data_IF_963656201229
#
_entry.id   IF_963656201229
#
_cell.length_a   1.000
_cell.length_b   1.000
_cell.length_c   1.000
_cell.angle_alpha   90.00
_cell.angle_beta   90.00
_cell.angle_gamma   90.00
#
_symmetry.space_group_name_H-M   'P 1'
#
loop_
_entity.id
_entity.type
_entity.pdbx_description
1 polymer ?
#
# COMPACT_ATOMS: atom_id res chain seq x y z
N UNK A 1 3.99 -8.97 1.94
CA UNK A 1 3.24 -8.59 0.49
C UNK A 1 4.46 -9.34 -0.29
N UNK A 2 3.48 -10.07 -1.19
CA UNK A 2 4.56 -11.26 -2.37
C UNK A 2 4.48 -10.77 -3.63
N UNK A 3 3.67 -9.94 -3.91
CA UNK A 3 3.76 -9.45 -5.02
C UNK A 3 4.29 -7.39 -5.51
N UNK A 4 5.02 -7.33 -6.49
CA UNK A 4 5.29 -6.05 -6.59
C UNK A 4 3.96 -4.95 -6.42
N UNK A 5 3.89 -3.81 -5.27
CA UNK A 5 2.83 -3.12 -5.48
C UNK A 5 3.22 -1.92 -6.82
N UNK A 6 2.84 -1.95 -6.98
CA UNK A 6 2.21 -0.73 -8.52
C UNK A 6 1.42 0.42 -8.68
N UNK A 7 1.19 0.72 -7.16
CA UNK A 7 0.41 2.06 -6.41
C UNK A 7 1.10 3.06 -6.66
N UNK A 8 2.53 2.70 -6.78
CA UNK A 8 3.57 3.88 -6.76
C UNK A 8 3.94 4.81 -8.41
N UNK A 9 3.96 5.70 -8.12
CA UNK A 9 4.33 6.63 -9.08
C UNK A 9 5.18 6.50 -10.00
N UNK A 10 5.11 6.33 -11.09
CA UNK A 10 6.26 5.74 -12.45
C UNK A 10 6.30 4.60 -12.49
N UNK A 11 5.45 3.79 -11.96
CA UNK A 11 5.31 2.48 -11.86
C UNK A 11 4.60 1.52 -13.13
N UNK A 12 3.50 2.65 -13.86
CA UNK A 12 2.93 2.44 -14.71
C UNK A 12 2.98 1.67 -16.10
N UNK A 13 2.16 0.50 -16.65
CA UNK A 13 3.00 0.22 -17.83
C UNK A 13 3.71 -0.79 -17.51
N UNK A 14 4.23 -1.52 -16.48
CA UNK A 14 4.81 -2.37 -16.22
C UNK A 14 4.29 -4.02 -15.97
N UNK A 15 4.72 -4.86 -16.57
CA UNK A 15 3.76 -6.43 -16.41
C UNK A 15 4.10 -7.01 -14.75
N UNK A 16 3.32 -6.69 -14.37
CA UNK A 16 3.13 -7.04 -13.05
C UNK A 16 3.69 -8.62 -13.17
N UNK A 17 3.11 -9.86 -13.65
CA UNK A 17 2.96 -11.29 -13.95
C UNK A 17 4.58 -11.61 -13.98
N UNK A 18 5.64 -11.14 -14.65
CA UNK A 18 7.10 -11.52 -14.87
C UNK A 18 8.04 -11.17 -13.82
N UNK A 19 7.12 -9.62 -13.36
CA UNK A 19 7.99 -9.23 -11.64
C UNK A 19 8.07 -9.93 -10.92
N UNK A 20 6.30 -10.24 -10.64
CA UNK A 20 5.73 -11.04 -9.47
C UNK A 20 6.22 -12.46 -9.72
N UNK A 21 7.01 -13.07 -10.81
CA UNK A 21 7.61 -14.71 -10.90
C UNK A 21 8.85 -14.21 -10.54
N UNK A 22 9.74 -13.10 -10.78
CA UNK A 22 11.08 -12.87 -10.22
C UNK A 22 11.29 -13.00 -9.27
N UNK A 23 10.49 -12.27 -8.31
CA UNK A 23 10.05 -11.77 -7.04
C UNK A 23 9.79 -13.67 -6.24
N UNK A 24 8.95 -13.90 -6.92
CA UNK A 24 8.98 -15.86 -6.30
C UNK A 24 9.90 -16.09 -6.21
N UNK A 25 10.85 -16.63 -7.33
CA UNK A 25 11.92 -17.07 -7.67
C UNK A 25 12.91 -17.17 -6.96
N UNK A 26 13.19 -15.56 -6.27
CA UNK A 26 14.48 -15.45 -5.64
C UNK A 26 13.88 -15.31 -3.92
N UNK A 27 12.71 -15.51 -3.89
CA UNK A 27 12.53 -15.08 -2.01
C UNK A 27 12.02 -16.87 -1.69
N UNK A 28 11.42 -17.74 -3.06
CA UNK A 28 10.74 -18.79 -2.08
C UNK A 28 11.94 -20.09 -1.34
N UNK A 29 11.18 -20.53 -0.56
CA UNK A 29 12.06 -21.27 0.74
C UNK A 29 12.95 -20.19 1.57
N UNK A 30 12.85 -19.18 1.81
CA UNK A 30 13.59 -18.48 2.85
C UNK A 30 11.90 -18.44 3.72
N UNK A 31 13.10 -18.21 5.05
CA UNK A 31 11.99 -18.08 6.64
C UNK A 31 11.22 -16.72 6.59
N UNK A 32 11.35 -16.35 5.27
CA UNK A 32 10.34 -14.83 5.36
C UNK A 32 9.19 -15.10 4.07
N UNK A 33 9.78 -15.56 3.42
CA UNK A 33 8.46 -15.91 2.23
C UNK A 33 7.79 -17.58 3.59
N UNK A 34 7.65 -18.14 4.03
CA UNK A 34 7.00 -19.23 4.77
C UNK A 34 5.96 -18.16 5.52
N UNK A 35 6.83 -17.15 6.55
CA UNK A 35 6.50 -16.36 7.31
C UNK A 35 5.27 -15.12 6.66
N UNK A 36 5.34 -15.35 5.41
CA UNK A 36 4.29 -14.45 4.04
C UNK A 36 3.37 -15.01 3.87
N UNK A 37 3.24 -16.41 3.92
CA UNK A 37 2.70 -17.45 3.81
C UNK A 37 1.36 -17.37 4.76
N UNK A 38 2.14 -17.82 5.79
CA UNK A 38 1.18 -17.88 6.81
C UNK A 38 0.58 -16.13 7.21
N UNK A 39 1.11 -15.45 6.93
CA UNK A 39 0.19 -14.25 7.32
C UNK A 39 -0.90 -13.91 6.20
N UNK A 40 0.03 -14.44 4.59
CA UNK A 40 -1.22 -14.04 3.71
C UNK A 40 -2.33 -14.95 4.35
N UNK A 41 -2.21 -16.66 4.63
CA UNK A 41 -3.59 -17.86 5.31
C UNK A 41 -4.35 -17.32 6.52
N UNK A 42 -3.72 -16.60 7.70
CA UNK A 42 -4.40 -15.80 8.97
C UNK A 42 -5.72 -14.91 7.79
N UNK A 43 -4.97 -13.83 7.43
CA UNK A 43 -5.43 -12.71 6.48
C UNK A 43 -6.68 -13.42 5.74
N UNK A 44 -6.45 -14.56 4.75
CA UNK A 44 -7.96 -14.90 3.71
C UNK A 44 -8.77 -15.57 4.99
N UNK A 45 -8.35 -16.51 5.94
CA UNK A 45 -9.14 -16.62 7.35
C UNK A 45 -10.50 -15.52 7.70
N UNK A 46 -9.13 -14.48 8.38
CA UNK A 46 -10.19 -13.24 8.30
C UNK A 46 -11.04 -12.75 7.31
N UNK A 47 -10.92 -12.38 6.16
CA UNK A 47 -11.49 -11.68 5.15
C UNK A 47 -13.04 -12.91 5.15
N UNK A 48 -12.89 -14.55 4.98
CA UNK A 48 -13.84 -15.15 5.42
C UNK A 48 -14.69 -14.98 6.47
N UNK A 49 -14.06 -14.84 7.21
CA UNK A 49 -14.76 -14.72 8.47
C UNK A 49 -15.48 -13.41 8.13
N UNK A 50 -15.18 -12.02 8.24
CA UNK A 50 -15.78 -11.08 7.96
C UNK A 50 -17.27 -11.10 6.88
N UNK A 51 -16.83 -11.35 5.57
CA UNK A 51 -17.36 -12.15 4.38
C UNK A 51 -19.13 -13.27 4.98
N UNK A 52 -18.73 -13.85 5.57
CA UNK A 52 -19.49 -14.28 6.42
C UNK A 52 -20.67 -14.29 7.43
N UNK A 53 -19.89 -12.97 8.35
CA UNK A 53 -20.53 -12.09 8.79
C UNK A 53 -21.06 -10.78 7.99
N UNK A 54 -21.36 -10.44 7.12
CA UNK A 54 -21.72 -9.67 6.19
C UNK A 54 -22.70 -10.29 5.53
N UNK A 55 -22.54 -11.71 4.88
CA UNK A 55 -23.90 -12.55 4.90
C UNK A 55 -25.06 -12.70 5.62
N UNK A 56 -24.48 -12.93 6.74
CA UNK A 56 -25.39 -13.25 7.99
C UNK A 56 -26.55 -11.84 8.61
N UNK A 57 -25.85 -10.74 8.35
CA UNK A 57 -26.70 -9.54 8.42
C UNK A 57 -28.02 -9.51 7.54
N UNK A 58 -29.03 -9.48 8.21
CA UNK A 58 -30.64 -8.87 8.16
C UNK A 58 -30.72 -7.78 7.12
N UNK A 59 -31.70 -7.53 6.49
CA UNK A 59 -32.22 -5.84 5.86
C UNK A 59 -32.30 -4.92 7.18
N UNK A 60 -32.37 -5.23 8.44
CA UNK A 60 -32.92 -4.31 9.44
C UNK A 60 -31.66 -3.60 10.15
N UNK A 61 -30.71 -5.14 10.17
CA UNK A 61 -29.37 -4.65 10.77
C UNK A 61 -28.67 -3.26 10.01
N UNK A 62 -29.13 -4.30 8.86
CA UNK A 62 -28.06 -2.81 7.73
C UNK A 62 -28.56 -1.62 8.00
N UNK A 63 -30.25 -1.60 7.98
CA UNK A 63 -30.86 0.24 8.23
C UNK A 63 -30.46 0.84 9.50
N UNK A 64 -30.57 0.00 10.53
CA UNK A 64 -29.97 0.85 11.79
C UNK A 64 -28.34 0.71 11.87
N UNK A 65 -27.48 -0.18 11.07
CA UNK A 65 -26.36 0.19 10.61
C UNK A 65 -26.08 1.87 10.08
N UNK A 66 -26.67 2.05 9.05
CA UNK A 66 -26.44 3.56 8.18
C UNK A 66 -27.13 4.26 9.16
N UNK A 67 -28.42 4.19 9.52
CA UNK A 67 -29.19 5.21 10.97
C UNK A 67 -27.77 5.83 11.79
N UNK A 68 -27.02 5.20 12.54
CA UNK A 68 -25.74 5.28 13.42
C UNK A 68 -24.73 5.53 12.14
N UNK A 69 -24.47 5.30 11.39
CA UNK A 69 -23.61 5.51 10.55
C UNK A 69 -23.90 7.45 9.76
N UNK A 70 -25.15 7.64 9.34
CA UNK A 70 -25.53 9.15 8.99
C UNK A 70 -25.62 10.09 10.26
N UNK A 71 -25.71 9.20 11.87
CA UNK A 71 -25.50 10.24 12.33
C UNK A 71 -24.01 10.54 12.49
N UNK A 72 -23.19 9.96 12.58
CA UNK A 72 -22.05 10.01 12.86
C UNK A 72 -21.45 11.21 11.55
N UNK A 73 -22.04 10.79 10.00
CA UNK A 73 -21.82 11.96 9.24
C UNK A 73 -21.76 13.06 9.33
N UNK A 74 -23.16 13.62 9.86
CA UNK A 74 -23.60 14.86 9.82
C UNK A 74 -22.87 15.65 11.16
N UNK A 75 -22.70 14.69 11.57
CA UNK A 75 -22.12 15.61 13.18
C UNK A 75 -20.32 15.62 12.84
N UNK A 76 -19.52 14.84 11.98
CA UNK A 76 -18.50 15.46 11.07
C UNK A 76 -18.69 16.24 10.21
N UNK A 77 -19.70 16.50 9.83
CA UNK A 77 -19.93 17.63 8.40
C UNK A 77 -20.59 19.07 9.18
N UNK A 78 -20.84 18.84 10.04
CA UNK A 78 -20.95 19.85 11.13
C UNK A 78 -20.22 20.98 11.58
N UNK A 79 -19.30 19.61 11.90
CA UNK A 79 -17.56 20.47 12.66
C UNK A 79 -16.62 20.33 11.27
N UNK A 80 -16.54 20.09 10.09
CA UNK A 80 -16.12 20.30 8.78
C UNK A 80 -15.85 21.80 8.78
N UNK A 81 -14.49 22.07 8.92
CA UNK A 81 -13.72 23.30 8.67
C UNK A 81 -13.18 23.73 7.41
N UNK A 82 -13.72 25.10 6.93
CA UNK A 82 -12.81 24.89 4.82
C UNK A 82 -12.04 26.15 5.55
N UNK A 83 -11.86 27.25 6.83
CA UNK A 83 -11.13 28.25 6.83
C UNK A 83 -9.73 28.00 6.80
N UNK A 84 -8.87 26.37 6.58
CA UNK A 84 -7.77 26.46 6.31
C UNK A 84 -7.13 26.02 5.26
N UNK A 85 -6.10 26.55 4.95
CA UNK A 85 -5.37 26.38 3.47
C UNK A 85 -4.41 25.02 4.40
N UNK A 86 -4.29 23.94 4.13
CA UNK A 86 -3.22 23.07 4.46
C UNK A 86 -2.55 22.35 3.17
N UNK A 87 -0.72 22.70 3.32
CA UNK A 87 -0.30 22.52 2.03
C UNK A 87 0.48 21.35 2.88
N UNK A 88 0.75 20.41 1.82
CA UNK A 88 1.46 19.37 1.53
C UNK A 88 2.57 19.51 0.52
N UNK A 89 3.70 19.06 1.20
CA UNK A 89 4.97 19.28 0.25
C UNK A 89 5.23 17.78 0.47
N UNK A 90 5.56 17.00 -0.97
CA UNK A 90 6.14 15.74 -0.85
C UNK A 90 7.67 15.91 -1.67
N UNK A 91 8.54 15.60 -1.54
CA UNK A 91 9.98 15.52 -2.04
C UNK A 91 9.75 14.14 -3.04
N UNK A 92 10.14 14.85 -4.66
CA UNK A 92 10.39 13.49 -5.82
C UNK A 92 11.68 12.69 -5.44
N UNK A 93 11.74 11.55 -5.01
CA UNK A 93 12.10 10.75 -4.88
C UNK A 93 13.72 11.03 -3.85
N UNK A 94 13.38 11.66 -2.93
CA UNK A 94 14.21 12.49 -1.99
C UNK A 94 15.66 11.85 -1.86
N UNK A 95 15.64 10.91 -0.97
CA UNK A 95 17.50 10.48 -1.06
C UNK A 95 17.76 9.73 -2.77
N UNK A 96 17.25 9.44 -3.61
CA UNK A 96 17.56 8.87 -5.35
C UNK A 96 18.23 10.40 -5.54
N UNK A 97 17.41 11.66 -5.04
CA UNK A 97 17.50 12.82 -6.24
C UNK A 97 18.75 13.40 -4.97
N UNK A 98 18.92 13.04 -4.06
CA UNK A 98 20.10 13.97 -3.35
C UNK A 98 20.90 13.31 -4.01
N UNK A 99 21.36 11.98 -3.83
CA UNK A 99 22.91 11.34 -4.17
C UNK A 99 22.84 11.60 -6.03
N UNK A 100 21.84 11.76 -7.30
CA UNK A 100 21.74 13.05 -8.01
C UNK A 100 22.64 13.74 -8.45
N UNK A 101 22.08 14.93 -7.42
CA UNK A 101 22.51 15.76 -7.24
C UNK A 101 24.56 15.96 -7.06
N UNK A 102 24.83 15.04 -6.12
CA UNK A 102 25.92 15.10 -5.12
C UNK A 102 26.84 14.47 -6.72
N UNK A 103 25.89 13.39 -6.96
CA UNK A 103 27.08 12.97 -8.63
C UNK A 103 25.77 12.70 -9.84
N UNK A 104 26.43 13.98 -10.47
CA UNK A 104 25.46 13.82 -11.39
C UNK A 104 25.60 12.51 -12.61
N UNK A 105 26.83 11.61 -12.10
CA UNK A 105 27.08 10.79 -13.55
C UNK A 105 25.79 9.76 -13.16
N UNK A 106 24.96 9.80 -12.45
CA UNK A 106 23.92 8.68 -11.18
C UNK A 106 22.22 9.04 -12.26
N UNK A 107 22.53 10.23 -12.91
CA UNK A 107 20.62 10.94 -12.86
C UNK A 107 20.20 10.46 -14.53
N UNK A 108 21.22 9.19 -15.47
CA UNK A 108 20.52 8.20 -16.57
C UNK A 108 20.53 7.15 -16.51
N UNK A 109 20.97 6.81 -14.74
CA UNK A 109 21.06 5.42 -14.48
C UNK A 109 19.79 4.82 -13.62
N UNK A 110 19.12 3.61 -13.73
CA UNK A 110 18.29 3.40 -12.75
C UNK A 110 19.20 3.03 -11.58
N UNK A 111 18.32 3.74 -9.97
CA UNK A 111 19.14 3.98 -9.00
C UNK A 111 18.31 3.39 -7.90
N UNK A 112 18.60 2.96 -7.00
CA UNK A 112 18.11 2.62 -5.56
C UNK A 112 19.15 3.04 -4.41
N UNK A 113 18.34 3.60 -3.53
CA UNK A 113 19.08 4.16 -2.03
C UNK A 113 18.98 2.91 -1.49
N UNK A 114 19.85 2.57 -0.64
CA UNK A 114 19.76 1.56 0.55
C UNK A 114 21.07 0.49 0.30
N UNK A 115 20.52 -0.62 0.64
CA UNK A 115 21.65 -1.93 1.19
C UNK A 115 21.24 -2.94 0.23
N UNK A 116 21.55 -4.31 0.11
CA UNK A 116 21.45 -5.45 -0.26
C UNK A 116 20.22 -6.23 0.37
N UNK A 117 20.17 -5.77 1.99
CA UNK A 117 19.19 -6.07 2.54
C UNK A 117 17.53 -5.48 2.18
N UNK A 118 17.81 -4.03 2.47
CA UNK A 118 16.96 -3.56 2.33
C UNK A 118 17.36 -1.94 1.42
N UNK A 119 16.35 -1.73 0.42
CA UNK A 119 15.92 -0.23 -0.01
C UNK A 119 15.29 0.45 0.60
N UNK A 120 15.23 1.59 0.36
CA UNK A 120 14.71 3.19 0.91
C UNK A 120 13.78 3.41 -0.07
N UNK A 121 14.45 4.15 -0.99
CA UNK A 121 13.85 4.56 -2.52
C UNK A 121 14.65 4.66 -3.65
N UNK A 122 13.50 4.43 -4.48
CA UNK A 122 14.43 4.24 -6.37
C UNK A 122 14.08 5.25 -6.86
N UNK A 123 14.62 5.59 -8.10
CA UNK A 123 14.58 6.54 -8.91
C UNK A 123 14.76 5.38 -10.50
#
# INVERSE_FOLDING_TARGET
MRGINLHKAGMEGLDPETINKIIEENSKGSKFYENEMRRGAILKEQVEEKLAKLRSLSPADIEIGEKEADKLLRNFSAERRFDRCIIHIDMDAFYAAVEMRDDPSLRLKPLAVGSQSMLVKSH
#
